data_IF_009174078569
#
_entry.id   IF_009174078569
#
_cell.length_a   1.000
_cell.length_b   1.000
_cell.length_c   1.000
_cell.angle_alpha   90.00
_cell.angle_beta   90.00
_cell.angle_gamma   90.00
#
_symmetry.space_group_name_H-M   'P 1'
#
loop_
_entity.id
_entity.type
_entity.pdbx_description
1 polymer ?
#
# COMPACT_ATOMS: atom_id res chain seq x y z
N UNK A 1 -0.94 -30.35 -4.87
CA UNK A 1 -0.53 -30.76 -2.88
C UNK A 1 1.35 -29.99 -2.88
N UNK A 2 1.95 -31.00 -3.92
CA UNK A 2 3.36 -30.89 -3.80
C UNK A 2 3.46 -29.32 -3.74
N UNK A 3 2.94 -28.02 -4.43
CA UNK A 3 3.88 -26.88 -4.53
C UNK A 3 3.41 -26.01 -3.24
N UNK A 4 2.27 -26.22 -2.48
CA UNK A 4 1.87 -25.81 -1.38
C UNK A 4 2.73 -25.50 -0.41
N UNK A 5 3.68 -26.96 -0.11
CA UNK A 5 4.57 -27.89 1.04
C UNK A 5 5.82 -26.92 1.17
N UNK A 6 6.02 -26.65 -0.63
CA UNK A 6 7.40 -25.92 -0.78
C UNK A 6 7.53 -24.57 -0.52
N UNK A 7 6.37 -24.13 -0.66
CA UNK A 7 5.95 -22.20 0.03
C UNK A 7 6.18 -22.24 1.32
N UNK A 8 5.17 -23.35 1.55
CA UNK A 8 5.48 -23.23 3.20
C UNK A 8 7.07 -23.54 4.31
N UNK A 9 7.52 -24.40 3.45
CA UNK A 9 9.01 -24.61 4.08
C UNK A 9 10.26 -23.73 3.97
N UNK A 10 9.94 -22.95 2.64
CA UNK A 10 10.99 -21.39 2.67
C UNK A 10 10.42 -20.49 3.55
N UNK A 11 9.14 -20.27 3.90
CA UNK A 11 8.55 -19.37 4.85
C UNK A 11 8.68 -19.57 5.59
N UNK A 12 8.91 -20.87 6.63
CA UNK A 12 8.62 -21.36 7.73
C UNK A 12 10.17 -21.26 8.62
N UNK A 13 11.43 -21.39 7.80
CA UNK A 13 12.87 -20.63 8.47
C UNK A 13 12.73 -18.90 8.36
N UNK A 14 12.16 -18.25 7.80
CA UNK A 14 12.39 -16.71 7.66
C UNK A 14 11.33 -16.51 8.95
N UNK A 15 10.22 -17.41 9.22
CA UNK A 15 9.28 -17.05 10.18
C UNK A 15 9.71 -16.97 11.82
N UNK A 16 10.74 -18.50 11.63
CA UNK A 16 11.34 -18.72 13.21
C UNK A 16 12.51 -17.50 13.25
N UNK A 17 13.32 -17.72 11.79
CA UNK A 17 14.32 -16.06 12.03
C UNK A 17 13.77 -14.76 12.67
N UNK A 18 12.77 -14.82 12.16
CA UNK A 18 11.76 -13.49 12.65
C UNK A 18 11.22 -13.31 14.21
N UNK A 19 11.11 -14.63 14.52
CA UNK A 19 10.22 -15.25 15.76
C UNK A 19 11.46 -15.32 16.31
N UNK A 20 13.16 -15.76 16.36
CA UNK A 20 14.25 -15.84 16.84
C UNK A 20 14.22 -13.98 17.48
N UNK A 21 14.53 -13.89 16.50
CA UNK A 21 15.12 -12.27 16.40
C UNK A 21 13.69 -11.54 17.70
N UNK A 22 12.48 -11.66 17.60
CA UNK A 22 11.51 -10.76 18.44
C UNK A 22 11.62 -11.10 19.73
N UNK A 23 11.66 -13.03 20.02
CA UNK A 23 12.23 -12.88 21.07
C UNK A 23 13.68 -12.99 22.15
N UNK A 24 14.77 -12.91 21.33
CA UNK A 24 16.08 -11.82 21.76
C UNK A 24 15.57 -10.70 21.99
N UNK A 25 15.12 -9.93 20.81
CA UNK A 25 14.01 -8.49 21.84
C UNK A 25 14.17 -8.43 22.93
N UNK A 26 13.26 -9.02 22.88
CA UNK A 26 12.02 -9.39 24.23
C UNK A 26 13.31 -9.28 25.09
N UNK A 27 14.39 -10.00 25.13
CA UNK A 27 15.03 -10.30 26.43
C UNK A 27 16.26 -9.33 26.44
N UNK A 28 16.18 -7.96 25.21
CA UNK A 28 17.31 -6.98 25.89
C UNK A 28 15.97 -6.01 26.26
N UNK A 29 14.41 -5.96 26.16
CA UNK A 29 14.00 -5.37 26.60
C UNK A 29 13.02 -4.93 28.16
N UNK A 30 13.42 -4.40 29.04
CA UNK A 30 13.00 -4.53 30.44
C UNK A 30 11.50 -3.93 30.48
N UNK A 31 11.03 -5.06 30.53
CA UNK A 31 9.13 -4.83 30.39
C UNK A 31 8.76 -4.45 31.62
N UNK A 32 9.60 -4.00 32.80
CA UNK A 32 9.06 -2.66 33.93
C UNK A 32 9.39 -1.69 33.41
N UNK A 33 10.28 -0.90 32.89
CA UNK A 33 10.09 0.08 32.12
C UNK A 33 8.94 0.55 30.80
N UNK A 34 8.33 -0.23 30.07
CA UNK A 34 7.58 -0.67 29.36
C UNK A 34 6.38 -0.05 30.26
N UNK A 35 5.47 -0.81 31.42
CA UNK A 35 4.77 -0.75 32.24
C UNK A 35 5.07 0.77 32.71
N UNK A 36 5.99 0.85 33.21
CA UNK A 36 6.17 2.32 33.76
C UNK A 36 5.50 3.58 32.72
N UNK A 37 6.51 3.17 31.45
CA UNK A 37 5.53 4.43 30.50
C UNK A 37 4.18 4.91 30.19
N UNK A 38 3.77 3.14 30.26
CA UNK A 38 1.98 3.20 30.14
C UNK A 38 1.65 3.97 31.22
N UNK A 39 1.98 3.52 32.39
CA UNK A 39 1.67 4.47 33.70
C UNK A 39 1.33 5.80 33.42
N UNK A 40 2.54 6.54 33.12
CA UNK A 40 2.41 8.06 33.00
C UNK A 40 1.61 8.12 31.80
N UNK A 41 1.50 7.69 31.28
CA UNK A 41 0.91 8.12 29.81
C UNK A 41 -0.61 8.43 29.76
N UNK A 42 -1.02 9.74 29.93
CA UNK A 42 -2.22 10.50 30.00
C UNK A 42 -3.55 9.96 29.36
N UNK A 43 -4.37 8.76 29.87
CA UNK A 43 -5.88 7.97 29.07
C UNK A 43 -6.45 8.62 28.33
N UNK A 44 -6.89 10.06 28.65
CA UNK A 44 -7.32 10.88 26.95
C UNK A 44 -6.73 11.38 26.12
N UNK A 45 -5.35 11.51 25.91
CA UNK A 45 -4.79 11.66 25.32
C UNK A 45 -4.68 10.34 24.36
N UNK A 46 -4.14 9.02 24.89
CA UNK A 46 -4.30 7.85 23.96
C UNK A 46 -5.90 7.03 23.54
N UNK A 47 -6.54 7.67 24.64
CA UNK A 47 -7.95 7.35 23.76
C UNK A 47 -8.17 7.99 22.77
N UNK A 48 -8.08 9.33 22.54
CA UNK A 48 -8.25 10.03 21.53
C UNK A 48 -7.20 9.83 20.17
N UNK A 49 -5.94 9.32 20.64
CA UNK A 49 -5.23 8.75 19.24
C UNK A 49 -5.34 7.76 18.74
N UNK A 50 -6.32 6.70 19.55
CA UNK A 50 -7.46 5.45 19.39
C UNK A 50 -8.21 6.04 18.37
N UNK A 51 -9.27 7.06 18.77
CA UNK A 51 -10.30 7.51 17.47
C UNK A 51 -9.92 7.82 16.74
N UNK A 52 -9.13 9.02 16.64
CA UNK A 52 -8.32 9.66 15.58
C UNK A 52 -7.64 8.48 14.51
N UNK A 53 -7.02 7.25 14.82
CA UNK A 53 -6.59 6.37 13.76
C UNK A 53 -8.26 5.75 13.48
N UNK A 54 -8.68 5.24 14.45
CA UNK A 54 -10.42 4.75 13.54
C UNK A 54 -11.06 6.02 12.72
N UNK A 55 -10.82 7.35 12.45
CA UNK A 55 -11.08 7.84 11.83
C UNK A 55 -10.36 8.13 10.81
N UNK A 56 -9.36 8.21 10.26
CA UNK A 56 -8.57 7.58 10.02
C UNK A 56 -8.90 6.84 8.83
N UNK A 57 -8.82 5.64 9.18
CA UNK A 57 -9.31 4.16 8.20
C UNK A 57 -10.50 4.67 7.55
N UNK A 58 -11.90 5.21 8.22
CA UNK A 58 -13.51 5.57 7.89
C UNK A 58 -12.97 6.41 7.06
N UNK A 59 -12.12 7.83 7.13
CA UNK A 59 -12.20 8.58 5.55
C UNK A 59 -11.47 8.09 4.55
N UNK A 60 -9.73 7.07 5.04
CA UNK A 60 -9.85 6.43 3.84
C UNK A 60 -10.68 5.44 3.45
N UNK A 61 -11.19 5.10 3.58
CA UNK A 61 -12.10 4.35 3.33
C UNK A 61 -13.34 4.97 2.57
N UNK A 62 -13.74 6.47 2.72
CA UNK A 62 -14.81 6.86 2.76
C UNK A 62 -13.95 7.50 1.00
N UNK A 63 -13.09 8.11 0.86
CA UNK A 63 -12.49 8.05 -0.07
C UNK A 63 -12.84 7.31 -1.71
N UNK A 64 -12.11 5.81 -0.78
CA UNK A 64 -11.93 4.74 -2.08
C UNK A 64 -13.53 4.43 -2.80
N UNK A 65 -14.64 4.85 -1.34
CA UNK A 65 -15.72 4.51 -1.66
C UNK A 65 -16.52 5.73 -2.52
N UNK A 66 -16.56 6.72 -2.45
CA UNK A 66 -16.69 7.81 -3.31
C UNK A 66 -15.65 7.70 -4.94
N UNK A 67 -14.37 7.30 -5.23
CA UNK A 67 -13.86 6.74 -6.01
C UNK A 67 -14.20 5.78 -6.96
N UNK A 68 -15.08 4.28 -6.16
CA UNK A 68 -15.73 3.49 -7.05
C UNK A 68 -17.21 4.07 -7.36
N UNK A 69 -17.91 4.93 -6.67
CA UNK A 69 -18.95 5.53 -7.43
C UNK A 69 -18.97 6.15 -8.50
N UNK A 70 -17.96 6.74 -8.37
CA UNK A 70 -17.48 7.95 -9.78
C UNK A 70 -17.64 6.99 -10.81
N UNK A 71 -16.60 5.61 -10.81
CA UNK A 71 -16.79 4.61 -11.94
C UNK A 71 -17.83 3.83 -12.00
N UNK A 72 -18.95 4.44 -11.55
CA UNK A 72 -20.45 3.51 -11.08
C UNK A 72 -20.44 2.08 -10.82
N UNK A 73 -19.43 1.69 -9.78
CA UNK A 73 -19.30 0.60 -9.06
C UNK A 73 -20.27 0.60 -8.01
N UNK A 74 -21.59 0.21 -7.91
CA UNK A 74 -22.14 0.17 -6.60
C UNK A 74 -22.64 -0.69 -5.50
N UNK A 75 -21.40 -0.09 -4.99
CA UNK A 75 -21.13 -0.68 -3.23
C UNK A 75 -21.63 -0.17 -2.01
N UNK A 76 -22.43 -0.88 -1.06
CA UNK A 76 -22.64 -0.20 0.43
C UNK A 76 -20.90 0.41 0.86
N UNK A 77 -21.17 1.55 1.80
CA UNK A 77 -19.92 1.94 2.46
C UNK A 77 -20.12 1.02 3.44
N UNK A 78 -20.75 0.00 4.27
CA UNK A 78 -20.26 -0.88 5.20
C UNK A 78 -19.39 -2.28 4.77
N UNK A 79 -19.49 -2.27 2.88
CA UNK A 79 -18.85 -3.74 2.77
C UNK A 79 -17.39 -2.46 2.19
N UNK A 80 -16.77 -1.62 1.62
CA UNK A 80 -15.91 -0.95 1.32
C UNK A 80 -15.04 -1.21 2.66
N UNK A 81 -16.11 -0.63 4.44
CA UNK A 81 -14.72 -0.83 5.06
C UNK A 81 -14.26 -2.26 5.12
N UNK A 82 -15.25 -3.15 5.42
CA UNK A 82 -14.99 -4.43 5.49
C UNK A 82 -13.82 -4.72 4.80
N UNK A 83 -13.99 -4.54 3.39
CA UNK A 83 -12.73 -4.38 2.38
C UNK A 83 -11.81 -3.70 2.48
N UNK A 84 -11.52 -3.08 2.79
CA UNK A 84 -10.53 -1.84 3.39
C UNK A 84 -9.99 -3.09 4.25
N UNK A 85 -10.84 -2.94 5.74
CA UNK A 85 -10.27 -3.69 7.16
C UNK A 85 -9.46 -5.27 7.14
N UNK A 86 -9.76 -5.78 5.38
CA UNK A 86 -9.64 -7.13 5.33
C UNK A 86 -8.30 -7.11 4.78
N UNK A 87 -8.03 -5.94 3.69
CA UNK A 87 -6.68 -5.66 3.22
C UNK A 87 -5.68 -5.81 4.11
N UNK A 88 -5.91 -4.68 5.01
CA UNK A 88 -5.67 -4.28 6.42
C UNK A 88 -4.73 -5.41 6.73
N UNK A 89 -5.47 -6.59 7.18
CA UNK A 89 -5.55 -7.35 8.16
C UNK A 89 -4.45 -8.23 7.17
N UNK A 90 -4.27 -8.43 5.56
CA UNK A 90 -3.58 -9.04 4.79
C UNK A 90 -2.38 -8.59 4.75
N UNK A 91 -2.65 -7.06 4.66
CA UNK A 91 -0.91 -6.45 4.69
C UNK A 91 0.16 -7.17 5.74
N UNK A 92 -0.84 -7.05 7.01
CA UNK A 92 -0.03 -7.37 8.45
C UNK A 92 0.89 -8.69 8.33
N UNK A 93 0.10 -9.95 7.38
CA UNK A 93 0.08 -11.33 7.29
C UNK A 93 1.15 -11.41 5.83
N UNK A 94 0.95 -10.33 5.40
CA UNK A 94 1.96 -10.77 4.52
C UNK A 94 2.59 -9.27 3.84
N UNK A 95 4.13 -9.41 4.45
CA UNK A 95 4.96 -8.23 4.16
C UNK A 95 5.31 -8.03 2.92
N UNK A 96 4.08 -7.52 1.90
CA UNK A 96 4.47 -7.07 0.63
C UNK A 96 4.51 -5.22 -0.09
N UNK A 97 4.45 -4.93 1.24
CA UNK A 97 4.47 -3.04 0.99
C UNK A 97 3.21 -3.29 0.52
N UNK A 98 2.01 -2.97 1.26
CA UNK A 98 0.55 -2.39 0.93
C UNK A 98 0.20 -3.44 -0.57
N UNK A 99 0.74 -4.00 -1.24
CA UNK A 99 0.44 -4.34 -2.46
C UNK A 99 -0.75 -5.60 -1.84
N UNK A 100 -0.34 -6.51 -1.06
CA UNK A 100 -1.27 -7.22 -0.51
C UNK A 100 -2.89 -6.94 -0.30
N UNK A 101 -2.56 -5.73 0.36
CA UNK A 101 -3.77 -4.83 0.61
C UNK A 101 -4.56 -5.12 -0.46
N UNK A 102 -4.06 -4.23 -1.69
CA UNK A 102 -4.92 -3.88 -2.68
C UNK A 102 -5.68 -5.18 -3.64
N UNK A 103 -4.38 -6.52 -3.82
CA UNK A 103 -4.54 -7.41 -4.32
C UNK A 103 -5.89 -8.05 -3.68
N UNK A 104 -5.90 -7.99 -2.20
CA UNK A 104 -7.15 -8.54 -1.48
C UNK A 104 -8.41 -7.78 -2.19
N UNK A 105 -8.48 -6.48 -2.07
CA UNK A 105 -9.67 -5.66 -2.63
C UNK A 105 -9.76 -6.13 -3.83
N UNK A 106 -8.77 -6.42 -4.71
CA UNK A 106 -9.46 -6.16 -6.59
C UNK A 106 -9.94 -8.02 -6.72
N UNK A 107 -9.04 -9.00 -5.30
CA UNK A 107 -9.67 -10.28 -5.37
C UNK A 107 -11.10 -10.10 -5.16
N UNK A 108 -11.72 -9.59 -4.03
CA UNK A 108 -13.13 -9.43 -3.49
C UNK A 108 -14.20 -9.08 -4.16
N UNK A 109 -13.44 -7.83 -5.00
CA UNK A 109 -14.34 -6.97 -5.91
C UNK A 109 -15.01 -8.24 -7.15
N UNK A 110 -13.91 -8.91 -7.71
CA UNK A 110 -14.05 -9.26 -8.84
C UNK A 110 -15.48 -10.74 -8.55
N UNK A 111 -14.87 -11.17 -7.18
CA UNK A 111 -15.74 -12.38 -6.23
C UNK A 111 -17.01 -11.54 -6.50
N UNK A 112 -17.87 -11.06 -6.67
CA UNK A 112 -18.82 -9.61 -6.18
C UNK A 112 -19.30 -9.52 -7.83
N UNK A 113 -18.64 -10.09 -8.93
CA UNK A 113 -18.63 -9.57 -10.14
C UNK A 113 -18.55 -8.12 -10.75
N UNK A 114 -17.59 -7.21 -9.82
CA UNK A 114 -17.17 -6.57 -10.35
C UNK A 114 -16.19 -6.26 -10.89
N UNK A 115 -16.49 -5.12 -11.99
CA UNK A 115 -15.04 -4.98 -13.42
C UNK A 115 -13.70 -4.74 -12.52
N UNK A 116 -12.71 -5.54 -12.67
CA UNK A 116 -11.84 -5.57 -11.76
C UNK A 116 -10.43 -4.63 -12.38
N UNK A 117 -10.98 -3.91 -14.10
CA UNK A 117 -10.84 -2.85 -14.73
C UNK A 117 -10.27 -1.11 -13.61
N UNK A 118 -12.55 -1.38 -13.42
CA UNK A 118 -12.31 0.16 -12.67
C UNK A 118 -11.87 -0.12 -11.16
N UNK A 119 -12.17 -1.18 -10.56
CA UNK A 119 -11.82 -1.17 -8.90
C UNK A 119 -10.19 -0.88 -9.18
N UNK A 120 -9.35 -1.61 -9.86
CA UNK A 120 -7.70 -0.99 -9.91
C UNK A 120 -7.63 0.34 -10.20
N UNK A 121 -8.45 0.79 -11.80
CA UNK A 121 -8.05 2.78 -11.49
C UNK A 121 -8.78 3.22 -10.71
N UNK A 122 -9.63 2.82 -9.52
CA UNK A 122 -10.07 3.56 -8.38
C UNK A 122 -9.07 3.48 -7.51
N UNK A 123 -8.10 2.10 -7.17
CA UNK A 123 -6.79 1.84 -6.67
C UNK A 123 -5.84 3.14 -6.88
N UNK A 124 -5.15 3.00 -8.07
CA UNK A 124 -4.14 3.88 -8.70
C UNK A 124 -4.63 5.45 -8.52
N UNK A 125 -5.74 5.81 -8.50
CA UNK A 125 -6.24 7.03 -8.55
C UNK A 125 -6.19 7.75 -6.81
N UNK A 126 -6.34 6.33 -6.24
CA UNK A 126 -6.44 6.70 -4.59
C UNK A 126 -4.46 6.87 -4.36
N UNK A 127 -3.94 6.04 -4.73
CA UNK A 127 -2.05 5.71 -4.69
C UNK A 127 -1.91 7.58 -4.98
N UNK A 128 -2.63 7.49 -6.22
CA UNK A 128 -1.69 9.36 -6.21
C UNK A 128 -2.30 10.43 -5.84
N UNK A 129 -3.24 10.21 -5.44
CA UNK A 129 -3.95 11.22 -4.14
C UNK A 129 -3.46 11.08 -3.02
N UNK A 130 -2.78 10.07 -2.58
CA UNK A 130 -2.09 9.58 -1.02
C UNK A 130 -0.79 10.04 -1.41
N UNK A 131 -0.11 10.00 -2.35
CA UNK A 131 0.91 10.62 -2.83
C UNK A 131 1.33 12.20 -2.82
N UNK A 132 0.39 12.99 -3.29
CA UNK A 132 0.59 14.03 -3.41
C UNK A 132 -0.32 14.58 -1.78
N UNK A 133 -0.87 14.14 -1.45
CA UNK A 133 -0.87 14.52 0.49
C UNK A 133 0.80 14.54 1.49
N UNK A 134 1.55 13.00 0.78
CA UNK A 134 2.19 12.84 1.93
C UNK A 134 3.38 13.92 0.92
N UNK A 135 3.45 13.62 -0.34
CA UNK A 135 4.74 14.69 -0.60
C UNK A 135 4.18 16.61 0.07
N UNK A 136 3.08 16.86 -0.05
CA UNK A 136 2.73 17.97 0.56
C UNK A 136 3.08 17.90 1.89
N UNK A 137 2.49 17.05 2.91
CA UNK A 137 3.12 16.90 4.26
C UNK A 137 4.39 17.21 4.37
N UNK A 138 5.22 16.33 3.63
CA UNK A 138 6.84 16.62 3.94
C UNK A 138 7.11 17.72 3.40
N UNK A 139 6.98 18.12 2.64
CA UNK A 139 7.15 20.16 2.19
C UNK A 139 6.96 20.85 3.16
N UNK A 140 5.83 20.88 3.81
CA UNK A 140 5.69 21.85 5.04
C UNK A 140 6.48 21.19 6.04
N UNK A 141 6.89 19.96 6.41
CA UNK A 141 7.69 19.79 7.40
C UNK A 141 8.94 19.62 6.82
N UNK A 142 9.43 19.89 5.88
CA UNK A 142 10.87 20.59 4.99
C UNK A 142 10.28 21.95 5.69
N UNK A 143 9.68 23.22 5.06
CA UNK A 143 9.75 24.10 5.37
C UNK A 143 9.29 24.58 6.75
N UNK A 144 8.75 24.29 7.76
CA UNK A 144 8.90 23.96 9.32
C UNK A 144 10.16 24.22 10.03
N UNK A 145 10.88 23.14 9.21
CA UNK A 145 12.17 23.10 10.03
C UNK A 145 13.45 24.29 9.19
N UNK A 146 13.16 24.59 7.85
CA UNK A 146 13.93 25.52 7.46
C UNK A 146 13.86 26.67 8.78
N UNK A 147 12.52 26.87 8.75
CA UNK A 147 11.95 28.02 9.39
C UNK A 147 12.69 28.39 10.83
N UNK A 148 12.44 27.00 11.48
CA UNK A 148 12.87 26.72 13.02
C UNK A 148 14.21 26.83 13.35
N UNK A 149 15.23 26.48 12.18
CA UNK A 149 16.47 26.01 12.23
C UNK A 149 17.20 24.48 13.18
N UNK A 150 15.93 24.04 13.51
CA UNK A 150 16.08 22.37 13.74
C UNK A 150 17.08 21.40 13.63
N UNK A 151 17.80 21.63 14.52
CA UNK A 151 19.49 20.50 13.81
C UNK A 151 18.44 19.28 14.59
N UNK A 152 18.85 18.52 12.63
CA UNK A 152 18.80 16.74 12.82
C UNK A 152 19.74 16.89 12.07
N UNK A 153 20.48 15.29 12.62
CA UNK A 153 21.46 14.66 11.88
C UNK A 153 21.48 14.77 10.62
N UNK A 154 22.21 14.61 10.21
CA UNK A 154 22.67 14.78 8.14
C UNK A 154 22.20 13.06 7.79
N UNK A 155 21.83 12.00 8.43
CA UNK A 155 21.41 10.73 8.20
C UNK A 155 20.31 11.48 7.73
N UNK A 156 19.28 11.99 8.60
CA UNK A 156 17.85 11.87 8.49
C UNK A 156 17.02 12.97 7.37
N UNK A 157 18.33 14.09 7.33
CA UNK A 157 17.85 15.04 6.11
C UNK A 157 18.22 14.07 4.75
N UNK A 158 19.55 13.14 4.83
CA UNK A 158 19.45 12.47 3.71
C UNK A 158 18.42 11.73 3.32
N UNK A 159 17.66 10.68 4.73
CA UNK A 159 16.59 10.19 3.87
C UNK A 159 15.05 10.79 3.65
N UNK A 160 15.15 11.64 4.21
CA UNK A 160 14.37 12.70 3.96
C UNK A 160 14.13 13.00 2.20
N UNK A 161 15.13 13.68 2.02
CA UNK A 161 16.06 13.64 0.64
C UNK A 161 15.19 12.69 -0.17
N UNK A 162 15.83 11.27 0.11
CA UNK A 162 15.80 10.64 -0.68
C UNK A 162 14.27 9.51 -0.97
N UNK A 163 13.81 9.92 0.17
CA UNK A 163 12.04 9.35 0.11
C UNK A 163 11.10 10.72 -0.81
N UNK A 164 11.62 11.79 -0.30
CA UNK A 164 10.80 12.71 -0.92
C UNK A 164 11.12 12.64 -2.79
N UNK A 165 12.58 12.34 -3.01
CA UNK A 165 13.04 12.04 -4.74
C UNK A 165 12.29 11.21 -4.96
N UNK A 166 12.03 9.97 -4.17
CA UNK A 166 11.43 8.27 -4.80
C UNK A 166 9.79 8.61 -4.46
N UNK A 167 9.03 9.20 -3.59
CA UNK A 167 8.05 10.08 -3.90
C UNK A 167 7.47 10.56 -5.18
N UNK A 168 8.48 11.52 -5.53
CA UNK A 168 7.93 12.76 -6.59
C UNK A 168 8.38 11.66 -8.00
N UNK A 169 9.77 10.95 -7.95
CA UNK A 169 9.56 9.92 -8.95
C UNK A 169 8.30 9.14 -9.49
N UNK A 170 8.19 8.55 -8.40
CA UNK A 170 7.03 7.62 -9.12
C UNK A 170 5.62 8.16 -8.99
N UNK A 171 5.01 8.89 -8.43
CA UNK A 171 4.64 10.18 -8.85
C UNK A 171 4.60 10.91 -10.58
N UNK A 172 5.69 11.13 -10.62
CA UNK A 172 5.94 11.29 -12.16
C UNK A 172 5.54 10.32 -13.38
N UNK A 173 6.18 9.28 -12.59
CA UNK A 173 5.71 7.36 -13.83
C UNK A 173 4.64 7.57 -13.97
N UNK A 174 3.69 7.51 -12.44
CA UNK A 174 2.66 7.39 -12.89
C UNK A 174 2.25 8.05 -13.51
N UNK A 175 1.80 9.64 -13.12
CA UNK A 175 1.34 10.76 -14.49
C UNK A 175 1.82 10.60 -16.00
N UNK A 176 2.89 10.05 -16.19
CA UNK A 176 3.85 9.80 -17.58
C UNK A 176 2.59 8.51 -18.37
N UNK A 177 2.09 8.03 -17.44
CA UNK A 177 1.68 6.72 -17.73
C UNK A 177 0.22 6.89 -18.20
N UNK A 178 -0.40 7.92 -17.25
CA UNK A 178 -1.86 7.77 -17.34
C UNK A 178 -1.59 8.87 -18.61
N UNK A 179 -0.75 9.91 -18.85
CA UNK A 179 -0.59 11.03 -20.05
C UNK A 179 -0.71 10.09 -21.13
N UNK A 180 0.26 9.42 -21.60
CA UNK A 180 0.66 8.88 -23.04
C UNK A 180 0.36 6.95 -22.91
N UNK A 181 -0.81 6.82 -23.63
CA UNK A 181 -0.89 5.41 -24.17
C UNK A 181 0.54 4.82 -24.51
N UNK A 182 0.81 5.27 -25.42
CA UNK A 182 2.24 5.00 -25.99
C UNK A 182 3.55 4.02 -24.29
N UNK A 183 3.48 5.24 -23.13
CA UNK A 183 4.14 4.66 -22.31
C UNK A 183 3.60 4.05 -21.21
N UNK A 184 2.40 4.16 -21.25
CA UNK A 184 1.51 3.02 -20.32
C UNK A 184 1.84 1.47 -20.55
N UNK A 185 1.94 1.50 -22.11
CA UNK A 185 2.11 0.49 -22.82
C UNK A 185 3.50 -0.11 -22.64
N UNK A 186 4.58 0.59 -23.20
CA UNK A 186 6.19 0.27 -22.65
C UNK A 186 6.14 -0.26 -21.39
N UNK A 187 5.87 0.42 -20.47
CA UNK A 187 6.23 0.40 -18.69
C UNK A 187 5.33 -0.73 -18.19
N UNK A 188 4.19 -1.05 -18.62
CA UNK A 188 3.53 -2.54 -18.75
C UNK A 188 3.92 -3.93 -19.25
N UNK A 189 4.46 -3.52 -20.20
CA UNK A 189 5.38 -4.45 -20.80
C UNK A 189 6.76 -4.33 -20.14
N UNK A 190 7.64 -3.65 -19.85
CA UNK A 190 8.65 -3.29 -19.17
C UNK A 190 8.21 -4.36 -17.37
N UNK A 191 7.56 -3.92 -17.15
CA UNK A 191 6.87 -4.65 -15.36
C UNK A 191 6.56 -5.93 -16.24
N UNK A 192 5.72 -6.31 -16.82
CA UNK A 192 5.68 -7.96 -17.05
C UNK A 192 7.00 -8.81 -17.62
N UNK A 193 7.81 -7.74 -18.72
CA UNK A 193 8.76 -8.52 -18.84
C UNK A 193 9.66 -8.98 -17.75
N UNK A 194 9.78 -7.96 -16.43
CA UNK A 194 10.55 -7.89 -15.16
C UNK A 194 10.20 -9.43 -14.68
N UNK A 195 8.81 -9.60 -14.40
CA UNK A 195 7.69 -10.50 -13.66
C UNK A 195 8.09 -11.56 -14.22
N UNK A 196 7.98 -12.06 -15.60
CA UNK A 196 8.19 -12.88 -16.55
C UNK A 196 9.90 -13.45 -16.13
N UNK A 197 10.77 -12.52 -15.84
CA UNK A 197 12.15 -13.23 -15.28
C UNK A 197 11.56 -13.47 -13.59
N UNK A 198 10.97 -13.15 -13.01
CA UNK A 198 10.78 -13.46 -11.58
C UNK A 198 9.63 -14.40 -10.62
N UNK A 199 9.25 -14.67 -11.90
CA UNK A 199 7.86 -15.36 -11.92
C UNK A 199 7.88 -17.05 -12.66
N UNK A 200 7.85 -18.28 -11.91
CA UNK A 200 8.16 -19.18 -12.70
C UNK A 200 6.98 -19.43 -13.73
N UNK A 201 7.47 -20.13 -14.77
CA UNK A 201 6.15 -20.10 -15.85
C UNK A 201 4.92 -21.37 -15.77
N UNK A 202 4.45 -20.97 -14.58
CA UNK A 202 3.39 -21.75 -14.19
C UNK A 202 1.73 -21.03 -14.34
N UNK A 203 2.22 -19.91 -14.88
CA UNK A 203 1.47 -18.31 -14.60
C UNK A 203 0.59 -18.55 -15.72
N UNK A 204 -0.38 -18.27 -16.26
CA UNK A 204 -0.47 -18.05 -17.94
C UNK A 204 -0.62 -16.59 -18.40
N UNK A 205 0.38 -15.98 -18.98
CA UNK A 205 0.93 -14.69 -18.80
C UNK A 205 0.00 -14.27 -19.84
N UNK A 206 -0.35 -14.97 -21.16
CA UNK A 206 -1.03 -14.09 -21.87
C UNK A 206 -2.23 -14.10 -22.05
N UNK A 207 -2.80 -14.34 -20.60
CA UNK A 207 -3.91 -14.37 -20.71
C UNK A 207 -4.39 -13.10 -19.75
N UNK A 208 -3.33 -12.80 -19.01
CA UNK A 208 -3.23 -11.84 -18.53
C UNK A 208 -2.75 -10.60 -19.28
N UNK A 209 -1.94 -10.79 -19.96
CA UNK A 209 -1.60 -9.65 -20.94
C UNK A 209 -2.85 -9.26 -22.19
N UNK A 210 -3.71 -10.07 -22.23
CA UNK A 210 -5.00 -9.73 -22.96
C UNK A 210 -5.67 -8.97 -22.02
N UNK A 211 -6.11 -9.30 -20.64
CA UNK A 211 -7.21 -8.82 -19.65
C UNK A 211 -6.46 -7.24 -19.61
N UNK A 212 -5.22 -7.10 -19.52
CA UNK A 212 -5.05 -5.44 -19.15
C UNK A 212 -4.87 -4.85 -20.13
N UNK A 213 -4.87 -5.20 -21.66
CA UNK A 213 -4.57 -4.86 -23.00
C UNK A 213 -6.03 -4.42 -23.31
N UNK A 214 -7.40 -5.08 -22.60
CA UNK A 214 -8.81 -5.02 -23.38
C UNK A 214 -9.10 -4.11 -21.98
N UNK A 215 -8.86 -4.17 -20.45
CA UNK A 215 -8.85 -2.74 -19.15
C UNK A 215 -8.23 -1.28 -19.78
N UNK A 216 -6.95 -1.64 -20.91
CA UNK A 216 -6.43 -0.54 -21.00
C UNK A 216 -7.21 0.18 -22.01
N UNK A 217 -7.85 -0.63 -23.20
CA UNK A 217 -8.56 -0.07 -24.45
C UNK A 217 -9.79 0.44 -23.67
N UNK A 218 -10.58 0.17 -22.57
CA UNK A 218 -11.34 0.73 -22.37
C UNK A 218 -11.41 1.89 -21.31
N UNK A 219 -10.16 1.85 -20.71
CA UNK A 219 -9.98 3.32 -19.97
C UNK A 219 -9.23 4.80 -20.78
N UNK A 220 -9.26 4.54 -22.13
CA UNK A 220 -8.68 5.33 -23.24
C UNK A 220 -9.27 5.67 -24.57
N UNK A 221 -10.50 4.65 -24.35
CA UNK A 221 -11.48 5.35 -25.42
C UNK A 221 -12.55 5.48 -24.99
N UNK A 222 -12.98 5.93 -23.30
CA UNK A 222 -13.99 7.06 -22.66
C UNK A 222 -13.30 8.34 -22.39
#
# INVERSE_FOLDING_TARGET
>A
MLERRRVLTRTIPLLLLGISVFILYLFFVDFSKIAEVFREINPRIFVASILASILDVVFFTLAWHILLRTLSVRMKFSKSIAYVLIGNLVDIIVPAESMSSEASKIYLMKRDGEDVGKVTATLVVQRVYGMILHAATLAVACIYMIATNYPLPSLVVYFIGVTLGLTLLFLALITLACLKKNLAWKFLKAVLRVAERLVPSRFNIEEWSRSVEHALNTFYLS
#
